data_IF_029372408113
#
_entry.id   IF_029372408113
#
_cell.length_a   1.000
_cell.length_b   1.000
_cell.length_c   1.000
_cell.angle_alpha   90.00
_cell.angle_beta   90.00
_cell.angle_gamma   90.00
#
_symmetry.space_group_name_H-M   'P 1'
#
loop_
_entity.id
_entity.type
_entity.pdbx_description
1 polymer ?
#
# COMPACT_ATOMS: atom_id res chain seq x y z
N UNK A 1 -2.87 -39.31 32.86
CA UNK A 1 -3.01 -37.73 33.38
C UNK A 1 -3.71 -36.77 32.11
N UNK A 2 -5.08 -37.03 32.03
CA UNK A 2 -5.83 -36.20 30.90
C UNK A 2 -6.12 -35.37 31.37
N UNK A 3 -5.50 -33.71 31.11
CA UNK A 3 -5.97 -32.29 31.43
C UNK A 3 -7.59 -32.38 31.02
N UNK A 4 -8.08 -32.42 31.99
CA UNK A 4 -9.60 -31.73 32.11
C UNK A 4 -9.34 -30.45 32.22
N UNK A 5 -8.80 -29.63 31.26
CA UNK A 5 -8.95 -28.13 30.64
C UNK A 5 -10.29 -28.14 29.81
N UNK A 6 -11.54 -27.85 29.96
CA UNK A 6 -12.44 -27.54 28.90
C UNK A 6 -11.24 -26.75 28.02
N UNK A 7 -11.08 -27.10 26.40
CA UNK A 7 -9.98 -26.73 25.30
C UNK A 7 -11.41 -25.22 26.01
N UNK A 8 -10.72 -24.17 25.87
CA UNK A 8 -11.88 -23.16 25.98
C UNK A 8 -11.39 -22.80 24.70
N UNK A 9 -13.28 -23.19 23.86
CA UNK A 9 -12.84 -22.48 22.29
C UNK A 9 -13.22 -20.94 22.23
N UNK A 10 -11.95 -20.20 22.47
CA UNK A 10 -12.03 -19.02 22.54
C UNK A 10 -12.75 -18.37 21.41
N UNK A 11 -13.82 -17.51 21.98
CA UNK A 11 -14.38 -17.25 21.35
C UNK A 11 -14.15 -15.51 21.10
N UNK A 12 -12.64 -15.85 19.47
CA UNK A 12 -12.10 -14.91 19.15
C UNK A 12 -12.49 -14.57 17.31
N UNK A 13 -13.82 -15.16 16.91
CA UNK A 13 -14.50 -14.79 16.02
C UNK A 13 -14.23 -13.22 15.80
N UNK A 14 -14.24 -12.27 16.58
CA UNK A 14 -14.67 -10.65 16.83
C UNK A 14 -13.24 -10.49 15.95
N UNK A 15 -11.70 -10.73 16.99
CA UNK A 15 -10.98 -10.44 17.10
C UNK A 15 -10.57 -10.78 15.06
N UNK A 16 -10.89 -11.83 14.56
CA UNK A 16 -10.07 -12.09 13.72
C UNK A 16 -10.90 -11.38 12.45
N UNK A 17 -11.98 -10.97 12.73
CA UNK A 17 -12.84 -10.19 11.80
C UNK A 17 -12.14 -8.74 11.61
N UNK A 18 -11.82 -7.76 13.49
CA UNK A 18 -11.08 -7.12 12.98
C UNK A 18 -9.84 -6.80 12.53
N UNK A 19 -9.34 -7.75 12.49
CA UNK A 19 -7.76 -7.67 11.63
C UNK A 19 -7.90 -8.07 10.13
N UNK A 20 -8.97 -9.00 9.94
CA UNK A 20 -9.71 -8.79 8.44
C UNK A 20 -9.83 -7.17 7.93
N UNK A 21 -10.47 -6.66 8.77
CA UNK A 21 -11.12 -5.50 8.44
C UNK A 21 -9.96 -4.60 8.34
N UNK A 22 -8.97 -4.55 9.05
CA UNK A 22 -8.16 -3.82 9.24
C UNK A 22 -6.91 -3.88 8.01
N UNK A 23 -7.11 -5.07 7.16
CA UNK A 23 -6.12 -4.95 6.65
C UNK A 23 -6.47 -4.43 5.24
N UNK A 24 -8.35 -4.99 4.85
CA UNK A 24 -9.46 -4.55 3.83
C UNK A 24 -9.11 -2.83 4.35
N UNK A 25 -8.95 -2.21 5.16
CA UNK A 25 -9.06 -1.04 5.28
C UNK A 25 -7.27 -0.35 4.50
N UNK A 26 -6.64 -1.34 5.34
CA UNK A 26 -5.39 -0.78 5.18
C UNK A 26 -4.64 -0.64 3.65
N UNK A 27 -5.56 -1.74 2.76
CA UNK A 27 -5.23 -2.06 1.29
C UNK A 27 -6.04 -0.67 0.91
N UNK A 28 -6.83 -0.34 1.37
CA UNK A 28 -7.95 0.46 0.25
C UNK A 28 -7.12 1.61 0.64
N UNK A 29 -6.56 1.73 1.70
CA UNK A 29 -6.06 3.54 2.08
C UNK A 29 -4.72 3.35 1.15
N UNK A 30 -3.88 2.89 1.35
CA UNK A 30 -2.56 2.93 0.05
C UNK A 30 -3.37 3.14 -1.30
N UNK A 31 -4.10 2.10 -1.62
CA UNK A 31 -4.70 2.23 -3.25
C UNK A 31 -5.04 3.49 -3.63
N UNK A 32 -5.76 4.24 -2.15
CA UNK A 32 -6.38 5.21 -2.37
C UNK A 32 -5.56 6.67 -2.02
N UNK A 33 -4.27 6.57 -1.71
CA UNK A 33 -3.33 7.37 -1.58
C UNK A 33 -2.72 7.23 -2.94
N UNK A 34 -2.12 6.27 -3.79
CA UNK A 34 -1.97 6.22 -4.79
C UNK A 34 -2.65 6.80 -5.95
N UNK A 35 -4.09 6.52 -6.11
CA UNK A 35 -4.78 7.07 -6.79
C UNK A 35 -5.07 9.10 -6.58
N UNK A 36 -4.90 9.82 -5.48
CA UNK A 36 -4.47 11.09 -5.02
C UNK A 36 -2.88 11.21 -5.88
N UNK A 37 -1.87 10.72 -5.63
CA UNK A 37 -0.62 10.83 -6.80
C UNK A 37 -1.01 10.89 -7.91
N UNK A 38 -1.77 9.68 -8.56
CA UNK A 38 -2.33 9.35 -9.99
C UNK A 38 -3.17 10.86 -10.31
N UNK A 39 -3.83 10.84 -9.81
CA UNK A 39 -4.84 12.54 -9.72
C UNK A 39 -3.94 13.57 -9.98
N UNK A 40 -3.31 14.14 -9.11
CA UNK A 40 -2.54 14.90 -9.27
C UNK A 40 -1.30 14.71 -10.98
N UNK A 41 -1.30 13.84 -11.57
CA UNK A 41 -0.02 13.13 -12.84
C UNK A 41 -0.92 13.42 -13.65
N UNK A 42 -2.22 13.00 -13.86
CA UNK A 42 -3.18 13.21 -14.64
C UNK A 42 -4.28 14.54 -14.92
N UNK A 43 -4.56 15.15 -13.79
CA UNK A 43 -5.32 16.10 -13.49
C UNK A 43 -4.51 17.41 -13.34
N UNK A 44 -3.74 17.40 -12.82
CA UNK A 44 -2.73 18.61 -12.87
C UNK A 44 -1.89 18.77 -13.96
N UNK A 45 -1.51 18.32 -14.69
CA UNK A 45 -0.54 17.74 -15.57
C UNK A 45 0.94 18.00 -14.76
N UNK A 46 1.26 17.38 -13.94
CA UNK A 46 2.37 17.41 -12.85
C UNK A 46 3.51 16.43 -13.10
N UNK A 47 4.23 16.51 -13.93
CA UNK A 47 5.51 15.35 -14.06
C UNK A 47 6.10 14.89 -12.73
N UNK A 48 5.94 13.31 -12.46
CA UNK A 48 6.38 12.87 -11.04
C UNK A 48 7.57 13.18 -11.37
N UNK A 49 8.35 12.93 -10.14
CA UNK A 49 9.63 12.68 -10.18
C UNK A 49 10.29 11.47 -9.68
N UNK A 50 11.17 10.91 -10.42
CA UNK A 50 11.63 9.50 -10.48
C UNK A 50 11.54 8.82 -8.56
N UNK A 51 11.93 9.62 -7.57
CA UNK A 51 11.34 9.46 -6.52
C UNK A 51 10.05 8.90 -6.07
N UNK A 52 9.24 9.93 -6.51
CA UNK A 52 7.82 10.07 -6.33
C UNK A 52 7.44 8.46 -6.63
N UNK A 53 7.50 8.27 -7.38
CA UNK A 53 7.17 6.74 -8.54
C UNK A 53 8.13 5.66 -7.58
N UNK A 54 9.03 5.82 -7.33
CA UNK A 54 9.76 4.65 -6.09
C UNK A 54 8.68 4.89 -5.23
N UNK A 55 8.13 5.52 -4.35
CA UNK A 55 6.87 5.99 -3.07
C UNK A 55 6.03 4.92 -3.45
N UNK A 56 5.12 5.39 -4.75
CA UNK A 56 4.17 4.94 -5.31
C UNK A 56 4.25 3.60 -5.31
N UNK A 57 5.33 2.91 -5.68
CA UNK A 57 5.48 1.62 -6.22
C UNK A 57 6.16 0.66 -4.61
N UNK A 58 6.51 1.45 -3.71
CA UNK A 58 6.27 0.97 -2.17
C UNK A 58 5.28 1.13 -1.33
N UNK A 59 4.05 2.12 -1.56
CA UNK A 59 2.85 2.38 -1.54
C UNK A 59 1.90 0.41 -1.61
N UNK A 60 2.27 0.58 -2.92
CA UNK A 60 1.50 -0.99 -4.09
C UNK A 60 2.08 -2.08 -2.95
N UNK A 61 3.22 -2.07 -2.99
CA UNK A 61 4.10 -3.53 -2.19
C UNK A 61 3.33 -3.81 -0.69
N UNK A 62 3.42 -2.36 -0.43
CA UNK A 62 2.87 -2.45 1.26
C UNK A 62 0.96 -2.84 0.89
N UNK A 63 0.39 -2.15 0.48
CA UNK A 63 -0.68 -2.96 0.15
C UNK A 63 -1.09 -4.28 -0.40
N UNK A 64 -0.24 -4.85 -1.33
CA UNK A 64 -0.08 -6.30 -1.62
C UNK A 64 0.45 -7.38 -0.39
N UNK A 65 1.14 -6.75 0.47
CA UNK A 65 1.35 -7.44 1.76
C UNK A 65 -0.19 -7.85 2.20
N UNK A 66 -0.44 -6.54 2.66
CA UNK A 66 -2.19 -6.97 3.14
C UNK A 66 -3.08 -7.82 2.15
N UNK A 67 -3.05 -7.07 1.16
CA UNK A 67 -3.49 -8.17 0.11
C UNK A 67 -3.74 -9.26 0.17
N UNK A 68 -2.49 -9.74 0.57
CA UNK A 68 -2.02 -11.67 0.38
C UNK A 68 -2.53 -12.14 1.95
N UNK A 69 -3.15 -11.06 3.01
CA UNK A 69 -4.29 -11.50 4.20
C UNK A 69 -5.65 -11.61 3.54
N UNK A 70 -5.77 -10.51 3.19
CA UNK A 70 -7.19 -10.50 2.62
C UNK A 70 -7.71 -11.71 1.54
N UNK A 71 -6.60 -11.99 0.34
CA UNK A 71 -6.66 -13.24 -1.04
C UNK A 71 -6.80 -14.61 0.19
N UNK A 72 -6.12 -14.51 0.95
CA UNK A 72 -6.27 -16.15 1.65
C UNK A 72 -7.31 -15.99 2.66
N UNK A 73 -7.79 -14.93 3.42
CA UNK A 73 -9.05 -15.20 4.11
C UNK A 73 -9.90 -15.75 2.91
N UNK A 74 -10.60 -15.03 1.98
CA UNK A 74 -11.69 -15.15 0.55
C UNK A 74 -11.58 -16.38 0.22
N UNK A 75 -9.83 -16.86 -0.19
CA UNK A 75 -9.93 -18.47 -0.42
C UNK A 75 -9.93 -19.88 0.22
N UNK A 76 -9.52 -19.27 1.27
CA UNK A 76 -9.34 -20.65 2.22
C UNK A 76 -10.41 -20.22 3.56
N UNK A 77 -10.70 -19.08 3.40
CA UNK A 77 -11.87 -19.02 4.80
C UNK A 77 -10.99 -18.98 6.44
N UNK A 78 -9.90 -18.97 6.43
CA UNK A 78 -8.82 -19.53 7.54
C UNK A 78 -7.88 -18.85 7.18
N UNK A 79 -7.36 -17.89 8.50
CA UNK A 79 -6.53 -17.08 8.36
C UNK A 79 -5.33 -17.33 9.24
N UNK A 80 -4.31 -18.13 9.06
CA UNK A 80 -3.24 -18.94 10.16
C UNK A 80 -2.34 -17.71 10.57
N UNK A 81 -2.00 -17.77 11.69
CA UNK A 81 -0.90 -16.72 12.57
C UNK A 81 0.25 -16.75 11.59
N UNK A 82 0.86 -17.68 10.52
CA UNK A 82 1.61 -17.73 9.57
C UNK A 82 1.66 -16.74 8.40
N UNK A 83 0.19 -16.70 7.88
CA UNK A 83 -0.47 -16.33 6.84
C UNK A 83 0.16 -14.50 7.56
N UNK A 84 -0.90 -14.17 8.05
CA UNK A 84 -0.55 -12.95 8.92
C UNK A 84 1.06 -12.40 8.99
N UNK A 85 1.56 -13.30 9.63
CA UNK A 85 3.24 -12.79 9.79
C UNK A 85 3.74 -12.57 8.79
N UNK A 86 3.03 -13.21 7.57
CA UNK A 86 3.76 -12.99 6.34
C UNK A 86 3.10 -11.98 5.62
N UNK A 87 2.18 -11.67 5.81
CA UNK A 87 1.32 -10.62 4.99
C UNK A 87 1.75 -8.90 5.36
N UNK A 88 1.83 -9.33 6.85
CA UNK A 88 2.53 -8.25 7.37
C UNK A 88 3.81 -7.94 7.88
N UNK A 89 5.12 -9.01 7.41
CA UNK A 89 5.80 -8.92 7.76
C UNK A 89 6.25 -8.06 5.59
N UNK A 90 5.74 -8.45 4.72
CA UNK A 90 5.69 -8.32 4.04
C UNK A 90 5.26 -6.47 3.27
N UNK A 91 4.58 -6.34 3.71
CA UNK A 91 3.91 -4.92 4.42
C UNK A 91 4.67 -4.10 4.96
N UNK A 92 5.45 -4.28 6.00
CA UNK A 92 6.63 -3.74 7.15
C UNK A 92 7.87 -3.54 6.39
N UNK A 93 8.10 -4.46 5.51
CA UNK A 93 9.39 -4.12 4.46
C UNK A 93 9.42 -3.00 3.51
N UNK A 94 8.25 -3.29 3.21
CA UNK A 94 7.96 -2.25 2.07
C UNK A 94 7.14 -0.70 2.23
N UNK A 95 6.96 -0.87 3.47
CA UNK A 95 6.32 0.65 4.26
C UNK A 95 8.08 1.14 4.89
N UNK A 96 8.85 0.38 5.27
CA UNK A 96 10.30 0.86 5.85
C UNK A 96 11.05 1.17 4.50
N UNK A 97 11.16 0.68 3.69
CA UNK A 97 11.97 0.85 1.96
C UNK A 97 11.41 1.81 1.88
N UNK A 98 9.82 2.40 1.74
CA UNK A 98 9.52 3.58 0.76
C UNK A 98 9.28 4.84 2.31
N UNK A 99 9.60 4.51 3.75
CA UNK A 99 10.19 5.55 4.46
C UNK A 99 11.23 6.34 4.12
N UNK A 100 12.62 5.60 3.62
CA UNK A 100 13.43 5.58 3.49
C UNK A 100 13.71 6.18 2.02
N UNK A 101 12.92 6.35 1.09
CA UNK A 101 12.47 7.00 -0.03
C UNK A 101 11.93 8.39 0.15
N UNK A 102 10.97 8.88 0.92
CA UNK A 102 10.30 9.62 1.47
C UNK A 102 10.97 10.74 2.36
N UNK A 103 11.56 9.76 3.14
CA UNK A 103 12.75 10.47 4.12
C UNK A 103 13.80 11.77 3.37
N UNK A 104 14.42 10.71 2.19
CA UNK A 104 15.74 11.01 1.05
C UNK A 104 14.59 12.56 0.79
N UNK A 105 13.59 12.86 -0.11
CA UNK A 105 12.96 13.46 -0.58
C UNK A 105 12.53 14.95 0.38
N UNK A 106 12.19 14.37 1.65
CA UNK A 106 12.46 15.31 2.32
C UNK A 106 13.28 16.45 2.58
N UNK A 107 14.38 15.30 2.83
CA UNK A 107 15.81 15.89 3.29
C UNK A 107 16.33 16.53 1.78
N UNK A 108 16.10 16.51 0.92
CA UNK A 108 16.97 16.95 -0.43
C UNK A 108 16.06 18.35 -0.34
N UNK A 109 14.90 18.93 0.17
CA UNK A 109 14.05 20.30 -0.16
C UNK A 109 13.52 20.75 1.75
N UNK A 110 14.71 20.88 2.33
CA UNK A 110 14.79 20.75 3.16
C UNK A 110 15.60 22.46 3.60
N UNK A 111 16.30 22.81 2.72
CA UNK A 111 16.78 24.11 2.36
C UNK A 111 16.43 25.59 2.32
N UNK A 112 16.40 26.29 3.27
CA UNK A 112 16.01 27.45 3.14
C UNK A 112 15.95 28.17 1.75
N UNK A 113 14.83 28.61 1.39
CA UNK A 113 14.59 29.48 -0.19
C UNK A 113 14.12 28.26 -1.38
N UNK A 114 13.83 27.13 -1.17
CA UNK A 114 13.53 26.18 -2.09
C UNK A 114 12.05 26.33 -2.09
N UNK A 115 11.62 25.94 -3.21
CA UNK A 115 9.89 26.50 -3.02
C UNK A 115 9.29 24.75 -3.13
N UNK A 116 10.08 23.87 -2.56
CA UNK A 116 9.39 22.65 -2.52
C UNK A 116 9.05 21.22 -4.24
N UNK A 117 9.37 20.40 -4.32
CA UNK A 117 9.09 19.46 -5.86
C UNK A 117 7.21 19.19 -5.46
N UNK A 118 6.56 19.76 -6.55
CA UNK A 118 5.01 19.77 -6.74
C UNK A 118 3.99 20.05 -5.76
N UNK A 119 2.88 20.04 -5.93
CA UNK A 119 1.73 20.61 -5.38
C UNK A 119 1.28 20.38 -4.11
N UNK A 120 1.18 21.54 -3.38
CA UNK A 120 0.66 21.21 -1.69
C UNK A 120 -0.43 20.31 -1.97
N UNK A 121 -0.82 19.73 -0.51
CA UNK A 121 -1.97 19.26 -0.20
C UNK A 121 -1.98 19.78 1.59
N UNK A 122 -3.41 20.30 2.03
CA UNK A 122 -3.18 20.59 3.25
C UNK A 122 -1.98 21.75 3.40
N UNK A 123 -1.38 22.32 3.01
CA UNK A 123 -0.04 22.97 3.42
C UNK A 123 1.00 22.36 3.55
N UNK A 124 1.07 21.05 2.86
CA UNK A 124 2.43 20.33 3.33
C UNK A 124 2.91 19.37 1.72
N UNK A 125 4.13 19.54 1.58
CA UNK A 125 4.03 18.93 0.18
C UNK A 125 3.94 17.39 0.24
N UNK A 126 3.26 16.14 -1.16
CA UNK A 126 2.93 15.03 -1.09
C UNK A 126 3.98 14.29 -0.19
N UNK A 127 5.19 14.60 -0.46
CA UNK A 127 6.40 13.29 0.23
C UNK A 127 6.22 13.60 1.50
N UNK A 128 6.08 14.20 1.85
CA UNK A 128 6.24 14.78 3.32
C UNK A 128 4.59 13.66 4.17
N UNK A 129 3.42 13.91 3.69
CA UNK A 129 2.17 13.12 4.15
C UNK A 129 2.73 11.61 4.01
N UNK A 130 3.41 11.29 2.37
CA UNK A 130 4.10 10.33 2.31
C UNK A 130 4.47 9.60 3.49
N UNK A 131 5.81 10.66 3.97
CA UNK A 131 6.87 10.19 4.86
C UNK A 131 5.59 9.74 6.23
N UNK A 132 5.15 10.82 6.40
CA UNK A 132 3.76 10.44 7.48
C UNK A 132 3.15 9.15 7.77
N UNK A 133 2.23 8.99 6.66
CA UNK A 133 1.70 7.61 6.23
C UNK A 133 2.33 6.43 6.66
N UNK A 134 3.60 6.39 6.02
CA UNK A 134 4.70 5.21 6.24
C UNK A 134 4.81 5.01 7.52
N UNK A 135 5.38 6.26 8.35
CA UNK A 135 5.61 6.38 9.99
C UNK A 135 4.68 5.63 10.46
N UNK A 136 3.23 6.21 10.45
CA UNK A 136 2.08 5.80 10.89
C UNK A 136 1.81 4.24 10.65
N UNK A 137 1.89 3.62 9.26
CA UNK A 137 1.73 2.64 9.08
C UNK A 137 2.77 1.34 9.53
N UNK A 138 3.91 1.96 9.78
CA UNK A 138 5.20 0.74 10.55
C UNK A 138 4.69 0.78 12.24
N UNK A 139 4.07 2.00 12.63
CA UNK A 139 3.60 1.62 13.85
C UNK A 139 2.19 0.89 14.32
N UNK A 140 1.09 1.04 13.15
CA UNK A 140 -0.14 0.54 13.35
C UNK A 140 0.31 -1.32 12.92
N UNK A 141 1.55 -1.23 11.57
CA UNK A 141 1.75 -2.80 11.99
C UNK A 141 2.27 -3.44 12.81
N UNK A 142 3.23 -3.08 13.72
CA UNK A 142 3.88 -3.11 14.84
C UNK A 142 2.70 -3.52 16.18
N UNK A 143 1.92 -2.76 16.17
CA UNK A 143 0.58 -2.63 16.87
C UNK A 143 -0.17 -4.21 16.64
N UNK A 144 -0.85 -4.32 15.32
CA UNK A 144 -1.30 -5.48 14.97
C UNK A 144 -0.31 -6.56 14.89
N UNK A 145 0.70 -6.92 14.77
CA UNK A 145 2.15 -8.01 14.88
C UNK A 145 2.02 -8.36 16.49
N UNK A 146 2.40 -7.01 17.06
CA UNK A 146 1.99 -7.52 19.17
C UNK A 146 0.63 -8.04 19.22
N UNK A 147 -0.08 -8.26 19.06
CA UNK A 147 -1.67 -8.89 19.15
C UNK A 147 -1.77 -9.93 18.33
N UNK A 148 -1.09 -10.12 17.32
CA UNK A 148 -0.97 -11.47 16.35
C UNK A 148 -1.41 -12.82 16.76
N UNK A 149 -0.89 -12.81 18.30
CA UNK A 149 -1.50 -14.19 18.59
C UNK A 149 -2.80 -14.38 19.12
N UNK A 150 -3.17 -13.36 19.88
CA UNK A 150 -4.75 -13.18 20.38
C UNK A 150 -5.24 -13.41 18.95
N UNK A 151 -4.73 -13.22 18.03
CA UNK A 151 -5.89 -12.93 16.45
C UNK A 151 -5.78 -13.98 15.23
N UNK A 152 -4.80 -14.72 15.78
CA UNK A 152 -4.08 -15.91 14.60
C UNK A 152 -4.89 -17.06 14.60
N UNK A 153 -5.76 -17.62 15.57
CA UNK A 153 -6.32 -19.13 15.39
C UNK A 153 -8.05 -18.92 14.96
N UNK A 154 -8.79 -18.04 14.13
CA UNK A 154 -9.85 -18.14 14.22
C UNK A 154 -10.33 -17.93 12.61
N UNK A 155 -11.95 -18.69 12.50
CA UNK A 155 -12.20 -18.53 11.02
C UNK A 155 -12.85 -17.26 10.92
N UNK A 156 -13.02 -17.29 9.56
CA UNK A 156 -13.05 -15.83 9.01
C UNK A 156 -13.90 -16.22 7.94
N UNK A 157 -15.43 -15.70 8.24
CA UNK A 157 -16.13 -16.24 7.03
C UNK A 157 -16.15 -15.82 5.93
N UNK A 158 -15.03 -14.97 5.30
CA UNK A 158 -14.88 -14.90 4.45
C UNK A 158 -15.22 -15.36 2.77
N UNK A 159 -15.41 -17.02 3.04
CA UNK A 159 -15.93 -17.37 1.88
C UNK A 159 -17.16 -17.71 1.29
N UNK A 160 -18.31 -17.13 2.71
CA UNK A 160 -19.81 -17.21 2.53
C UNK A 160 -20.01 -15.80 1.87
N UNK A 161 -20.81 -15.53 1.29
CA UNK A 161 -21.74 -14.53 0.75
C UNK A 161 -21.96 -13.42 1.61
N UNK A 162 -21.37 -12.23 1.70
CA UNK A 162 -21.72 -11.18 2.96
C UNK A 162 -20.47 -10.18 3.05
N UNK A 163 -20.67 -9.21 3.74
CA UNK A 163 -20.27 -7.93 3.61
C UNK A 163 -18.75 -7.77 3.60
N UNK A 164 -17.79 -8.99 4.31
CA UNK A 164 -16.85 -9.34 4.29
C UNK A 164 -15.99 -9.79 2.88
N UNK A 165 -16.61 -10.73 2.45
CA UNK A 165 -16.41 -10.99 1.25
C UNK A 165 -16.25 -9.98 -0.21
N UNK A 166 -17.51 -9.13 0.30
CA UNK A 166 -17.64 -8.15 -0.75
C UNK A 166 -16.28 -7.15 -0.69
N UNK A 167 -16.27 -6.70 0.85
CA UNK A 167 -15.18 -5.89 0.91
C UNK A 167 -13.63 -6.13 0.59
N UNK A 168 -13.41 -7.51 0.91
CA UNK A 168 -12.27 -8.34 0.45
C UNK A 168 -12.21 -8.18 -1.02
N UNK A 169 -12.75 -8.35 -1.90
CA UNK A 169 -13.38 -8.71 -3.12
C UNK A 169 -12.87 -6.72 -3.98
N UNK A 170 -13.33 -5.99 -3.22
CA UNK A 170 -13.47 -4.80 -3.84
C UNK A 170 -11.78 -4.24 -3.35
N UNK A 171 -11.50 -4.85 -2.35
CA UNK A 171 -10.11 -3.82 -2.03
C UNK A 171 -9.12 -4.80 -3.09
N UNK A 172 -9.61 -5.96 -2.98
CA UNK A 172 -7.84 -6.68 -4.46
C UNK A 172 -8.37 -6.24 -5.55
N UNK A 173 -9.76 -5.75 -5.98
CA UNK A 173 -9.93 -5.55 -7.51
C UNK A 173 -9.71 -4.32 -7.50
N UNK A 174 -9.69 -3.22 -6.59
CA UNK A 174 -8.85 -1.93 -6.49
C UNK A 174 -7.79 -1.86 -6.42
N UNK A 175 -7.27 -2.50 -6.25
CA UNK A 175 -5.83 -2.90 -5.96
C UNK A 175 -5.24 -3.16 -6.96
N UNK A 176 -5.38 -4.45 -7.93
CA UNK A 176 -4.98 -4.39 -8.63
C UNK A 176 -5.37 -3.39 -9.88
N UNK A 177 -6.38 -3.22 -9.88
CA UNK A 177 -6.97 -2.17 -11.11
C UNK A 177 -5.65 -0.33 -11.10
N UNK A 178 -5.52 -0.41 -9.89
CA UNK A 178 -4.48 1.21 -9.77
C UNK A 178 -3.25 0.32 -10.46
N UNK A 179 -3.01 -0.89 -9.48
CA UNK A 179 -1.71 -1.30 -9.88
C UNK A 179 -0.96 -1.26 -11.60
N UNK A 180 -2.16 -1.80 -12.25
CA UNK A 180 -2.11 -2.17 -13.84
C UNK A 180 -2.40 -0.78 -14.41
N UNK A 181 -3.07 0.72 -14.09
CA UNK A 181 -2.77 2.17 -14.45
C UNK A 181 -1.26 2.40 -13.75
N UNK A 182 -0.95 2.14 -12.42
CA UNK A 182 0.64 2.79 -12.06
C UNK A 182 1.49 2.04 -13.79
N UNK A 183 1.49 0.64 -13.31
CA UNK A 183 2.10 0.62 -14.48
C UNK A 183 2.17 0.40 -16.10
N UNK A 184 1.26 0.93 -16.26
CA UNK A 184 1.25 1.64 -17.57
C UNK A 184 1.66 3.45 -17.88
N UNK A 185 1.10 3.68 -16.47
CA UNK A 185 2.00 5.04 -16.65
C UNK A 185 3.32 5.31 -16.32
N UNK A 186 3.96 4.32 -15.24
CA UNK A 186 5.17 4.59 -15.48
C UNK A 186 6.02 3.66 -16.61
N UNK A 187 5.47 2.60 -17.24
CA UNK A 187 5.61 2.60 -19.24
C UNK A 187 5.30 3.63 -20.09
N UNK A 188 4.35 4.44 -20.18
CA UNK A 188 4.24 5.42 -20.94
C UNK A 188 5.43 7.05 -20.37
N UNK A 189 6.01 7.31 -18.95
CA UNK A 189 6.91 7.78 -18.81
C UNK A 189 8.25 7.58 -18.94
N UNK A 190 9.03 6.08 -18.56
CA UNK A 190 9.91 5.68 -19.26
C UNK A 190 10.45 5.38 -20.65
N UNK A 191 9.62 5.00 -21.52
CA UNK A 191 9.26 4.69 -22.69
C UNK A 191 10.17 3.43 -22.80
N UNK A 192 11.18 3.19 -23.47
CA UNK A 192 11.71 2.30 -23.93
C UNK A 192 13.12 2.19 -22.94
N UNK A 193 13.46 2.92 -22.48
CA UNK A 193 14.83 3.50 -20.89
C UNK A 193 14.86 2.80 -20.10
N UNK A 194 15.49 2.78 -19.52
CA UNK A 194 16.11 1.70 -18.36
C UNK A 194 16.24 2.78 -17.15
N UNK A 195 16.41 3.89 -17.16
CA UNK A 195 16.22 5.04 -16.12
C UNK A 195 15.40 6.14 -16.64
N UNK A 196 14.44 6.85 -15.75
CA UNK A 196 14.13 7.88 -15.69
C UNK A 196 14.59 8.71 -15.71
N UNK A 197 15.39 9.86 -16.70
CA UNK A 197 15.71 11.19 -16.20
C UNK A 197 15.35 11.99 -15.06
N UNK A 198 16.53 12.60 -14.19
CA UNK A 198 15.75 13.17 -13.28
C UNK A 198 14.59 14.69 -12.97
N UNK A 199 14.76 15.08 -14.44
CA UNK A 199 13.93 16.28 -14.82
C UNK A 199 12.98 15.82 -15.92
N UNK A 200 12.22 14.73 -15.50
CA UNK A 200 11.30 14.82 -17.13
C UNK A 200 9.94 16.18 -17.29
N UNK A 201 10.44 16.79 -18.36
CA UNK A 201 9.66 17.64 -19.11
C UNK A 201 8.43 17.18 -19.59
N UNK A 202 8.17 15.62 -20.05
CA UNK A 202 7.52 15.21 -21.20
C UNK A 202 7.35 13.68 -20.88
N UNK A 203 6.23 12.46 -21.34
CA UNK A 203 6.65 11.20 -21.80
C UNK A 203 7.23 10.82 -22.29
N UNK A 204 8.35 10.01 -22.21
CA UNK A 204 9.28 9.55 -23.17
C UNK A 204 8.85 8.62 -24.34
N UNK A 205 8.13 7.72 -23.90
CA UNK A 205 6.83 7.02 -25.24
C UNK A 205 6.59 7.70 -26.06
N UNK A 206 6.29 8.92 -26.14
CA UNK A 206 5.59 9.46 -27.10
C UNK A 206 6.50 10.08 -28.08
N UNK A 207 7.64 10.45 -27.69
CA UNK A 207 8.74 10.97 -28.48
C UNK A 207 9.65 10.19 -29.17
N UNK A 208 9.82 8.64 -28.04
CA UNK A 208 10.83 7.20 -28.93
C UNK A 208 9.68 7.19 -30.38
N UNK A 209 8.48 6.95 -30.38
CA UNK A 209 7.52 6.24 -31.20
C UNK A 209 7.31 6.99 -32.25
N UNK A 210 7.65 8.76 -32.32
CA UNK A 210 8.45 9.53 -33.21
C UNK A 210 6.98 10.86 -33.23
N UNK A 211 5.80 10.58 -32.65
CA UNK A 211 4.82 11.20 -32.56
C UNK A 211 5.36 12.70 -31.48
N UNK A 212 5.09 13.75 -32.66
CA UNK A 212 5.48 15.30 -32.11
C UNK A 212 4.32 15.70 -30.71
N UNK A 213 4.46 15.74 -29.54
CA UNK A 213 4.08 16.66 -28.63
C UNK A 213 4.36 17.48 -28.04
#
# INVERSE_FOLDING_TARGET
MDSLLPEVTRSGGLLGRVQYWFACFFTLGWTAVVCGGLFYQFGMWEYPCPLCIVQRMFMLLAALGAGYIVRTALTRGVVTGRDYMMGWGLSLVAVVAGSFASWRQTMLHVLPGDKGYGSEAFGLHLYVWAWILFQASVVAIGIVMAFAHSTADHSVPATAQGPLRTAGMLALWFLGLVIAVNVVAVFFEEGFHWFLPDDPTRYQFFHDVGFPG
#
